data_IF_264096614452
#
_entry.id   IF_264096614452
#
_cell.length_a   1.000
_cell.length_b   1.000
_cell.length_c   1.000
_cell.angle_alpha   90.00
_cell.angle_beta   90.00
_cell.angle_gamma   90.00
#
_symmetry.space_group_name_H-M   'P 1'
#
loop_
_entity.id
_entity.type
_entity.pdbx_description
1 polymer ?
#
# COMPACT_ATOMS: atom_id res chain seq x y z
N UNK A 1 -12.27 -11.23 14.25
CA UNK A 1 -12.25 -9.73 13.66
C UNK A 1 -11.96 -9.19 12.41
N UNK A 2 -11.03 -9.94 12.13
CA UNK A 2 -9.97 -9.37 11.24
C UNK A 2 -10.62 -10.28 9.52
N UNK A 3 -10.54 -11.18 9.68
CA UNK A 3 -11.59 -12.08 8.53
C UNK A 3 -12.71 -11.17 8.22
N UNK A 4 -13.56 -11.17 9.19
CA UNK A 4 -14.77 -10.32 8.90
C UNK A 4 -14.42 -8.42 7.99
N UNK A 5 -13.69 -7.73 8.45
CA UNK A 5 -13.39 -6.69 8.08
C UNK A 5 -12.90 -7.08 6.70
N UNK A 6 -11.96 -8.10 6.20
CA UNK A 6 -11.58 -8.40 5.07
C UNK A 6 -13.09 -8.35 3.83
N UNK A 7 -13.62 -8.84 4.51
CA UNK A 7 -14.63 -9.87 3.13
C UNK A 7 -15.70 -8.79 3.38
N UNK A 8 -16.10 -7.79 4.42
CA UNK A 8 -17.14 -7.11 4.40
C UNK A 8 -16.55 -5.85 3.36
N UNK A 9 -15.19 -5.18 3.41
CA UNK A 9 -14.78 -4.02 2.80
C UNK A 9 -14.49 -5.05 1.29
N UNK A 10 -14.84 -6.07 0.92
CA UNK A 10 -14.09 -6.91 -0.35
C UNK A 10 -15.35 -6.52 -1.08
N UNK A 11 -16.42 -6.99 -0.73
CA UNK A 11 -18.21 -6.73 -1.04
C UNK A 11 -18.81 -5.12 -1.32
N UNK A 12 -18.20 -4.28 -0.07
CA UNK A 12 -18.58 -3.20 -0.24
C UNK A 12 -17.99 -1.53 -0.48
N UNK A 13 -16.73 -1.99 -0.04
CA UNK A 13 -15.66 -0.73 -0.40
C UNK A 13 -15.25 -1.16 -1.95
N UNK A 14 -14.84 -2.07 -2.24
CA UNK A 14 -14.34 -2.45 -2.95
C UNK A 14 -15.23 -1.89 -4.24
N UNK A 15 -16.44 -2.15 -4.51
CA UNK A 15 -17.61 -1.92 -5.28
C UNK A 15 -17.53 -0.37 -4.90
N UNK A 16 -17.40 0.76 -4.02
CA UNK A 16 -17.44 1.70 -3.47
C UNK A 16 -16.27 2.80 -4.43
N UNK A 17 -15.10 2.44 -4.34
CA UNK A 17 -13.70 2.54 -4.82
C UNK A 17 -13.95 2.71 -6.59
N UNK A 18 -14.64 1.73 -7.26
CA UNK A 18 -14.72 1.05 -8.46
C UNK A 18 -15.60 2.13 -8.66
N UNK A 19 -16.89 2.29 -8.31
CA UNK A 19 -18.23 3.09 -9.07
C UNK A 19 -18.21 4.53 -8.87
N UNK A 20 -17.40 5.20 -7.27
CA UNK A 20 -17.54 6.41 -6.98
C UNK A 20 -16.07 7.11 -7.55
N UNK A 21 -15.40 6.25 -7.63
CA UNK A 21 -13.82 6.90 -7.04
C UNK A 21 -12.92 6.21 -8.42
N UNK A 22 -13.36 5.95 -9.48
CA UNK A 22 -12.74 4.99 -10.19
C UNK A 22 -11.45 4.31 -10.22
N UNK A 23 -11.07 3.78 -8.93
CA UNK A 23 -10.05 3.05 -8.61
C UNK A 23 -10.40 1.38 -8.63
N UNK A 24 -9.67 0.69 -9.44
CA UNK A 24 -9.54 -0.38 -9.87
C UNK A 24 -8.90 -0.87 -9.10
N UNK A 25 -9.57 -2.14 -7.94
CA UNK A 25 -8.57 -2.69 -7.46
C UNK A 25 -8.73 -4.26 -7.44
N UNK A 26 -7.75 -4.98 -8.51
CA UNK A 26 -8.06 -6.27 -9.37
C UNK A 26 -8.21 -7.29 -8.25
N UNK A 27 -7.27 -7.12 -7.22
CA UNK A 27 -6.72 -7.93 -6.14
C UNK A 27 -8.00 -8.15 -4.69
N UNK A 28 -7.85 -6.71 -4.26
CA UNK A 28 -8.47 -6.23 -3.24
C UNK A 28 -7.63 -5.83 -2.65
N UNK A 29 -6.67 -5.42 -2.76
CA UNK A 29 -5.59 -5.07 -2.00
C UNK A 29 -6.02 -3.69 -0.93
N UNK A 30 -6.62 -3.28 -1.10
CA UNK A 30 -7.12 -2.45 -0.26
C UNK A 30 -7.86 -3.41 1.05
N UNK A 31 -8.81 -3.61 0.70
CA UNK A 31 -9.75 -4.82 1.54
C UNK A 31 -8.21 -6.07 2.59
N UNK A 32 -7.65 -6.44 1.60
CA UNK A 32 -6.52 -7.40 2.63
C UNK A 32 -5.35 -6.92 2.87
N UNK A 33 -4.74 -5.80 2.46
CA UNK A 33 -3.69 -5.32 3.13
C UNK A 33 -4.11 -4.05 4.15
N UNK A 34 -4.38 -3.06 3.40
CA UNK A 34 -4.92 -1.54 3.74
C UNK A 34 -5.52 -1.91 5.30
N UNK A 35 -6.89 -1.83 5.31
CA UNK A 35 -7.33 -2.25 5.86
C UNK A 35 -7.23 -2.91 7.00
N UNK A 36 -6.46 -3.99 7.65
CA UNK A 36 -5.62 -5.03 8.14
C UNK A 36 -4.50 -4.27 9.04
N UNK A 37 -3.97 -3.47 8.14
CA UNK A 37 -2.91 -2.50 8.54
C UNK A 37 -3.51 -1.54 10.02
N UNK A 38 -4.84 -1.02 9.39
CA UNK A 38 -5.12 -0.21 9.61
C UNK A 38 -5.63 -0.05 11.46
N UNK A 39 -6.40 -1.33 11.40
CA UNK A 39 -6.75 -1.77 12.30
C UNK A 39 -5.64 -2.78 13.62
N UNK A 40 -4.72 -3.23 12.84
CA UNK A 40 -3.26 -3.42 13.52
C UNK A 40 -2.68 -2.11 14.29
N UNK A 41 -2.19 -1.41 13.23
CA UNK A 41 -1.93 -0.01 14.00
C UNK A 41 -2.41 0.64 15.09
N UNK A 42 -3.75 0.86 14.65
CA UNK A 42 -4.46 1.25 15.89
C UNK A 42 -4.58 -0.01 17.52
N UNK A 43 -4.60 -0.85 17.30
CA UNK A 43 -4.57 -2.35 18.31
C UNK A 43 -3.14 -1.92 19.03
N UNK A 44 -2.05 -1.33 17.86
CA UNK A 44 -0.62 -1.10 18.41
C UNK A 44 -0.32 -0.21 19.58
N UNK A 45 -1.17 1.00 18.92
CA UNK A 45 -1.07 2.44 19.83
C UNK A 45 -1.61 1.96 21.32
N UNK A 46 -2.89 0.98 20.95
CA UNK A 46 -3.50 0.85 22.25
C UNK A 46 -2.57 0.17 23.42
N UNK A 47 -2.00 -1.00 22.78
CA UNK A 47 -1.27 -1.82 23.41
C UNK A 47 -0.10 -1.31 24.14
N UNK A 48 0.85 -0.34 23.11
CA UNK A 48 1.73 0.81 23.82
C UNK A 48 1.49 1.76 24.48
N UNK A 49 -0.27 2.32 24.39
CA UNK A 49 -0.17 3.27 25.57
C UNK A 49 0.28 3.48 27.25
N UNK A 50 -0.04 2.00 27.74
CA UNK A 50 -0.10 1.52 29.41
C UNK A 50 1.31 1.51 29.75
N UNK A 51 2.59 1.23 28.55
CA UNK A 51 3.76 1.16 28.63
C UNK A 51 4.43 2.46 29.19
N UNK A 52 4.36 3.49 28.50
CA UNK A 52 4.48 4.66 29.21
C UNK A 52 6.32 4.36 28.92
N UNK A 53 6.90 5.05 30.07
CA UNK A 53 8.33 5.22 30.66
C UNK A 53 8.61 3.50 30.76
N UNK A 54 8.05 2.43 31.12
CA UNK A 54 8.30 1.35 31.12
C UNK A 54 8.35 0.23 30.07
N UNK A 55 8.17 1.32 28.69
CA UNK A 55 8.84 0.94 27.09
C UNK A 55 10.33 0.91 27.05
N UNK A 56 11.09 0.23 27.50
CA UNK A 56 12.33 0.43 27.52
C UNK A 56 13.19 -0.20 26.02
N UNK A 57 12.31 -0.68 25.43
CA UNK A 57 12.28 -1.38 23.86
C UNK A 57 13.44 -2.44 23.82
N UNK A 58 13.38 -3.34 22.97
CA UNK A 58 14.58 -4.11 22.64
C UNK A 58 15.61 -4.18 23.26
N UNK A 59 16.55 -2.95 23.27
CA UNK A 59 17.81 -2.66 23.99
C UNK A 59 17.59 -2.14 24.92
N UNK A 60 17.13 -2.56 26.03
CA UNK A 60 16.79 -2.36 27.37
C UNK A 60 17.70 -2.53 27.89
N UNK A 61 19.15 -2.08 28.65
CA UNK A 61 19.87 -2.80 29.56
C UNK A 61 20.93 -2.82 28.67
N UNK A 62 21.37 -2.69 27.62
CA UNK A 62 22.54 -2.13 26.59
C UNK A 62 22.74 -1.02 26.75
N UNK A 63 23.54 -0.50 27.90
CA UNK A 63 24.35 0.72 27.86
C UNK A 63 24.89 1.08 26.42
N UNK A 64 23.91 2.00 26.01
CA UNK A 64 24.58 2.92 25.01
C UNK A 64 25.63 3.78 25.43
N UNK A 65 27.03 3.19 25.17
CA UNK A 65 28.05 4.24 25.48
C UNK A 65 27.48 5.62 24.54
N UNK A 66 27.95 6.65 25.51
CA UNK A 66 27.19 8.31 24.80
C UNK A 66 27.81 8.40 23.41
N UNK A 67 28.96 7.74 22.88
CA UNK A 67 28.98 7.42 21.46
C UNK A 67 28.05 6.73 20.54
N UNK A 68 26.95 6.84 20.73
CA UNK A 68 26.30 6.88 19.00
C UNK A 68 27.28 7.12 17.97
N UNK A 69 27.99 6.61 17.85
CA UNK A 69 28.66 6.89 16.43
C UNK A 69 27.79 6.60 15.49
N UNK A 70 27.36 8.25 15.15
CA UNK A 70 26.67 8.28 14.13
C UNK A 70 26.89 7.76 12.79
N UNK A 71 25.98 6.77 12.26
CA UNK A 71 26.17 5.65 11.24
C UNK A 71 26.58 6.64 10.01
N UNK A 72 25.64 7.77 9.90
CA UNK A 72 25.51 8.37 8.21
C UNK A 72 26.66 9.80 8.98
N UNK A 73 27.16 9.78 8.04
CA UNK A 73 28.45 11.18 7.66
C UNK A 73 27.56 12.87 7.95
N UNK A 74 26.80 12.88 8.34
CA UNK A 74 25.43 13.83 8.27
C UNK A 74 24.57 14.06 8.80
N UNK A 75 24.38 15.41 9.96
CA UNK A 75 23.28 15.38 10.87
C UNK A 75 22.22 15.58 9.77
N UNK A 76 21.39 14.75 10.06
CA UNK A 76 19.62 14.09 9.74
C UNK A 76 19.10 15.37 10.82
N UNK A 77 18.52 16.79 10.92
CA UNK A 77 17.54 17.03 11.26
C UNK A 77 16.39 16.51 11.80
N UNK A 78 16.46 15.22 11.00
CA UNK A 78 14.90 14.10 11.26
C UNK A 78 15.40 13.11 12.37
N UNK A 79 16.66 13.46 12.81
CA UNK A 79 16.97 12.54 13.95
C UNK A 79 16.01 13.31 15.20
N UNK A 80 15.71 14.63 15.21
CA UNK A 80 14.84 15.50 16.28
C UNK A 80 13.57 14.86 16.47
N UNK A 81 13.06 14.72 15.13
CA UNK A 81 11.72 13.94 15.25
C UNK A 81 11.31 12.86 15.83
N UNK A 82 12.28 11.93 15.80
CA UNK A 82 12.15 10.31 16.15
C UNK A 82 13.13 10.06 17.20
N UNK A 83 13.98 10.43 18.36
CA UNK A 83 14.34 10.75 19.40
C UNK A 83 13.94 9.70 20.13
N UNK A 84 13.83 8.72 20.21
CA UNK A 84 13.04 7.50 21.00
C UNK A 84 14.33 7.71 22.39
N UNK A 85 14.51 8.20 23.56
CA UNK A 85 15.36 7.76 24.19
C UNK A 85 14.17 6.75 25.47
N UNK A 86 15.43 5.82 25.75
CA UNK A 86 14.18 4.61 26.49
C UNK A 86 13.79 5.66 27.77
N UNK A 87 12.45 5.06 27.57
CA UNK A 87 11.30 5.25 28.40
C UNK A 87 10.88 6.76 28.55
N UNK A 88 11.42 7.53 27.70
CA UNK A 88 10.37 8.98 27.10
C UNK A 88 9.19 8.46 27.13
N UNK A 89 8.18 8.01 27.30
CA UNK A 89 6.57 7.52 27.37
C UNK A 89 6.39 7.55 25.64
N UNK A 90 7.17 8.06 24.72
CA UNK A 90 6.68 8.73 23.56
C UNK A 90 6.21 7.70 22.52
N UNK A 91 6.65 6.38 22.76
CA UNK A 91 6.28 5.09 22.30
C UNK A 91 4.88 4.91 21.22
N UNK A 92 3.70 5.24 22.03
CA UNK A 92 2.45 5.37 21.30
C UNK A 92 2.18 6.47 20.91
N UNK A 93 2.95 7.52 20.97
CA UNK A 93 3.01 8.47 20.01
C UNK A 93 3.29 8.71 18.81
N UNK A 94 4.76 8.43 19.37
CA UNK A 94 5.35 7.34 17.52
C UNK A 94 4.98 6.61 17.27
N UNK A 95 4.51 5.40 17.79
CA UNK A 95 3.66 4.57 16.83
C UNK A 95 2.35 5.22 16.43
N UNK A 96 1.56 6.42 16.75
CA UNK A 96 0.45 7.14 16.40
C UNK A 96 1.06 8.08 14.97
N UNK A 97 2.07 8.64 14.78
CA UNK A 97 2.76 9.47 13.47
C UNK A 97 3.27 8.43 12.33
N UNK A 98 3.53 7.02 12.63
CA UNK A 98 3.97 6.15 12.00
C UNK A 98 2.87 5.82 10.41
N UNK A 99 1.44 5.93 11.11
CA UNK A 99 0.53 5.74 9.96
C UNK A 99 0.89 7.06 8.95
N UNK A 100 0.01 7.88 9.10
CA UNK A 100 -0.05 9.21 8.84
C UNK A 100 1.07 9.39 7.50
N UNK A 101 2.41 9.10 8.39
CA UNK A 101 3.37 9.18 7.70
C UNK A 101 3.74 8.31 6.42
N UNK A 102 2.96 6.94 6.48
CA UNK A 102 3.34 6.19 5.74
C UNK A 102 1.70 6.21 4.32
N UNK A 103 1.23 6.84 4.88
CA UNK A 103 0.12 7.02 4.19
C UNK A 103 0.87 8.16 2.89
N UNK A 104 1.40 8.95 3.60
CA UNK A 104 1.28 10.26 2.71
C UNK A 104 2.71 9.51 1.67
N UNK A 105 3.73 9.00 2.32
CA UNK A 105 4.59 8.09 1.40
C UNK A 105 3.86 7.47 0.13
N UNK A 106 3.03 6.76 0.67
CA UNK A 106 2.84 4.84 -0.18
C UNK A 106 1.53 6.01 -1.53
N UNK A 107 0.71 7.20 -0.70
CA UNK A 107 -0.08 7.85 -1.95
C UNK A 107 1.20 8.93 -2.90
N UNK A 108 2.00 9.67 -1.86
CA UNK A 108 3.29 10.33 -3.39
C UNK A 108 4.09 9.59 -4.12
N UNK A 109 4.56 8.76 -3.74
CA UNK A 109 5.38 7.88 -4.46
C UNK A 109 4.45 6.93 -5.40
N UNK A 110 3.15 6.24 -5.15
CA UNK A 110 2.30 5.73 -6.14
C UNK A 110 1.79 6.19 -7.06
N UNK A 111 1.70 7.51 -6.48
CA UNK A 111 1.01 8.83 -7.59
C UNK A 111 2.25 8.89 -8.42
N UNK A 112 3.78 8.66 -7.92
CA UNK A 112 4.66 9.60 -9.44
C UNK A 112 4.89 8.06 -9.95
N UNK A 113 4.74 7.27 -9.37
CA UNK A 113 5.11 5.79 -10.30
C UNK A 113 3.86 5.27 -11.05
N UNK A 114 2.57 5.45 -10.88
CA UNK A 114 1.70 5.72 -11.90
C UNK A 114 1.42 6.95 -12.86
N UNK A 115 2.17 7.59 -12.74
CA UNK A 115 2.13 8.79 -13.78
C UNK A 115 3.57 8.36 -14.68
N UNK A 116 4.59 8.02 -14.21
CA UNK A 116 5.49 7.39 -14.98
C UNK A 116 5.31 5.91 -15.75
N UNK A 117 4.34 4.82 -15.48
CA UNK A 117 3.58 3.81 -15.80
C UNK A 117 2.74 4.34 -16.83
N UNK A 118 2.08 5.07 -16.89
CA UNK A 118 1.29 6.05 -17.93
C UNK A 118 1.74 6.25 -18.92
N UNK A 119 3.27 6.58 -19.25
CA UNK A 119 3.95 6.79 -20.14
C UNK A 119 4.55 5.48 -21.21
N UNK A 120 4.19 4.16 -20.36
CA UNK A 120 4.81 3.35 -21.17
C UNK A 120 3.74 2.85 -21.80
N UNK A 121 3.80 1.95 -22.94
CA UNK A 121 2.83 1.36 -23.94
C UNK A 121 2.45 0.18 -23.35
N UNK A 122 1.21 0.55 -22.57
CA UNK A 122 0.62 -1.57 -21.85
C UNK A 122 -0.43 -1.49 -22.89
N UNK A 123 -0.83 -2.86 -22.76
CA UNK A 123 -2.31 -3.49 -23.44
C UNK A 123 -3.46 -2.46 -23.04
N UNK A 124 -4.38 -2.60 -24.32
CA UNK A 124 -5.59 -2.14 -24.23
C UNK A 124 -6.09 -2.46 -23.37
N UNK A 125 -7.47 -1.16 -22.36
CA UNK A 125 -8.65 -1.47 -21.38
C UNK A 125 -9.04 -2.89 -22.19
N UNK A 126 -9.67 -2.96 -22.63
CA UNK A 126 -10.42 -4.31 -23.18
C UNK A 126 -9.46 -5.47 -23.49
N UNK A 127 -8.25 -5.59 -23.25
CA UNK A 127 -7.16 -6.87 -23.13
C UNK A 127 -6.45 -6.90 -21.52
N UNK A 128 -6.48 -6.25 -21.15
CA UNK A 128 -5.94 -5.89 -19.42
C UNK A 128 -6.02 -7.20 -19.08
N UNK A 129 -7.13 -8.33 -19.16
CA UNK A 129 -6.76 -9.69 -18.28
C UNK A 129 -6.31 -10.99 -19.55
N UNK A 130 -5.91 -10.35 -20.62
CA UNK A 130 -5.64 -11.59 -21.73
C UNK A 130 -4.48 -12.06 -21.39
N UNK A 131 -4.12 -13.40 -21.77
CA UNK A 131 -2.45 -13.73 -21.17
C UNK A 131 -2.11 -13.79 -22.49
N UNK A 132 -2.88 -13.97 -23.78
CA UNK A 132 -2.32 -14.06 -25.14
C UNK A 132 -1.61 -13.25 -25.61
N UNK A 133 -1.65 -12.12 -24.99
CA UNK A 133 -1.01 -10.80 -25.00
C UNK A 133 1.18 -10.80 -25.14
N UNK A 134 1.00 -11.55 -23.84
CA UNK A 134 2.30 -12.05 -23.73
C UNK A 134 3.17 -13.35 -23.39
N UNK A 135 1.96 -14.02 -23.72
CA UNK A 135 2.25 -15.51 -23.68
C UNK A 135 1.43 -16.33 -24.99
N UNK A 136 1.99 -17.31 -25.75
CA UNK A 136 1.41 -18.51 -26.55
C UNK A 136 0.65 -19.37 -25.94
N UNK A 137 -0.73 -18.95 -26.25
CA UNK A 137 -1.88 -19.65 -25.00
C UNK A 137 -2.34 -20.94 -26.28
N UNK A 138 -3.22 -21.71 -25.88
CA UNK A 138 -3.43 -23.02 -26.70
C UNK A 138 -4.90 -22.64 -27.18
N UNK A 139 -4.87 -23.01 -28.37
CA UNK A 139 -6.43 -22.67 -29.74
C UNK A 139 -7.24 -22.29 -29.11
N UNK A 140 -8.07 -23.50 -27.90
CA UNK A 140 -8.84 -23.91 -27.70
C UNK A 140 -8.99 -22.52 -26.41
N UNK A 141 -8.35 -22.05 -25.90
CA UNK A 141 -8.12 -20.70 -24.71
C UNK A 141 -8.66 -19.18 -25.90
N UNK A 142 -7.84 -19.09 -27.02
CA UNK A 142 -7.87 -18.45 -27.84
C UNK A 142 -8.93 -17.41 -28.38
N UNK A 143 -10.26 -18.49 -28.65
CA UNK A 143 -11.19 -17.85 -29.29
C UNK A 143 -11.95 -17.53 -27.86
N UNK A 144 -11.99 -17.39 -26.06
CA UNK A 144 -12.69 -17.49 -25.48
C UNK A 144 -12.22 -16.38 -24.86
N UNK A 145 -10.70 -15.77 -24.47
CA UNK A 145 -9.97 -14.37 -24.22
C UNK A 145 -10.39 -13.57 -25.21
N UNK A 146 -10.60 -13.63 -26.17
CA UNK A 146 -10.30 -11.95 -27.55
C UNK A 146 -11.87 -11.93 -27.64
N UNK A 147 -12.82 -13.09 -26.99
CA UNK A 147 -13.97 -12.25 -27.14
C UNK A 147 -14.58 -10.75 -27.25
N UNK A 148 -13.93 -10.10 -26.08
CA UNK A 148 -13.92 -8.24 -25.74
C UNK A 148 -13.91 -7.48 -26.73
N UNK A 149 -12.76 -7.85 -27.94
CA UNK A 149 -11.89 -6.70 -29.03
C UNK A 149 -12.52 -7.03 -29.55
N UNK A 150 -13.67 -7.87 -30.86
CA UNK A 150 -14.23 -8.33 -31.93
C UNK A 150 -13.84 -7.29 -32.97
N UNK A 151 -14.76 -6.01 -32.48
CA UNK A 151 -14.71 -4.61 -33.49
C UNK A 151 -14.32 -3.64 -33.73
N UNK A 152 -13.45 -3.39 -32.78
CA UNK A 152 -12.23 -2.41 -32.63
C UNK A 152 -11.98 -2.02 -34.04
N UNK A 153 -11.84 -2.54 -35.51
CA UNK A 153 -11.10 -2.41 -36.31
C UNK A 153 -11.91 -2.62 -37.37
N UNK A 154 -13.52 -2.29 -37.48
CA UNK A 154 -14.47 -1.80 -38.62
C UNK A 154 -15.43 -0.81 -38.46
N UNK A 155 -14.82 0.24 -37.60
CA UNK A 155 -15.54 1.82 -37.90
C UNK A 155 -14.74 2.37 -39.14
N UNK A 156 -15.58 2.11 -40.26
CA UNK A 156 -15.61 2.55 -41.38
C UNK A 156 -15.84 4.16 -41.76
N UNK A 157 -13.82 4.23 -41.91
CA UNK A 157 -13.98 5.77 -42.48
C UNK A 157 -15.39 6.01 -43.66
N UNK A 158 -16.49 6.20 -43.59
CA UNK A 158 -17.06 6.76 -44.52
C UNK A 158 -18.66 7.57 -44.26
N UNK A 159 -18.13 8.77 -44.76
CA UNK A 159 -19.09 10.31 -44.69
C UNK A 159 -19.33 10.98 -43.37
#
# INVERSE_FOLDING_TARGET
>A
PTVSACSTSHHYLRRFLEKKLLVTDTVGAVSLHAIPAVVAWVAGVISVTPLNTDYMGKWSGLAYGTSQQKTMPYDLELDLVFQHNEGNGDTALYQAYMMPVTICVALTTGLATGFVARKIKGPSVARTFSDSIFWVVPEDFQNTEDMGGGNDGQVTANV
#
